data_IF_055277183055
#
_entry.id   IF_055277183055
#
_cell.length_a   1.000
_cell.length_b   1.000
_cell.length_c   1.000
_cell.angle_alpha   90.00
_cell.angle_beta   90.00
_cell.angle_gamma   90.00
#
_symmetry.space_group_name_H-M   'P 1'
#
loop_
_entity.id
_entity.type
_entity.pdbx_description
1 polymer ?
#
# COMPACT_ATOMS: atom_id res chain seq x y z
N UNK A 1 -7.28 -35.66 -38.60
CA UNK A 1 -5.41 -36.12 -38.42
C UNK A 1 -5.18 -35.64 -37.32
N UNK A 2 -5.01 -36.71 -36.55
CA UNK A 2 -4.49 -36.92 -35.16
C UNK A 2 -3.52 -36.25 -34.82
N UNK A 3 -4.04 -35.49 -33.38
CA UNK A 3 -2.65 -34.58 -32.89
C UNK A 3 -1.41 -34.89 -32.55
N UNK A 4 -0.78 -35.80 -33.04
CA UNK A 4 0.19 -36.52 -32.62
C UNK A 4 1.45 -36.29 -33.60
N UNK A 5 1.00 -35.13 -34.52
CA UNK A 5 2.49 -34.79 -35.40
C UNK A 5 2.56 -33.11 -35.47
N UNK A 6 1.94 -32.58 -34.35
CA UNK A 6 1.77 -30.92 -34.62
C UNK A 6 3.38 -30.69 -34.21
N UNK A 7 3.97 -29.67 -35.11
CA UNK A 7 4.81 -28.83 -35.07
C UNK A 7 4.89 -27.34 -33.89
N UNK A 8 5.83 -27.24 -32.77
CA UNK A 8 6.07 -25.94 -32.10
C UNK A 8 5.29 -24.91 -32.38
N UNK A 9 5.20 -24.53 -33.75
CA UNK A 9 4.45 -23.56 -34.18
C UNK A 9 3.66 -23.49 -34.34
N UNK A 10 3.08 -24.78 -34.93
CA UNK A 10 1.40 -24.77 -35.18
C UNK A 10 0.93 -25.12 -34.27
N UNK A 11 1.01 -25.45 -33.00
CA UNK A 11 0.71 -25.16 -31.69
C UNK A 11 0.25 -23.85 -31.53
N UNK A 12 1.65 -23.07 -31.84
CA UNK A 12 1.93 -21.78 -31.07
C UNK A 12 0.50 -20.91 -31.70
N UNK A 13 0.46 -21.16 -32.93
CA UNK A 13 -0.31 -20.80 -34.59
C UNK A 13 -1.89 -20.64 -33.60
N UNK A 14 -2.39 -22.26 -33.07
CA UNK A 14 -3.24 -22.20 -32.34
C UNK A 14 -4.34 -22.09 -31.37
N UNK A 15 -2.53 -21.40 -30.65
CA UNK A 15 -2.94 -20.93 -28.81
C UNK A 15 -3.62 -19.39 -29.64
N UNK A 16 -2.55 -18.91 -30.43
CA UNK A 16 -2.93 -17.62 -30.67
C UNK A 16 -4.27 -17.23 -31.26
N UNK A 17 -5.24 -17.82 -32.01
CA UNK A 17 -6.34 -18.40 -32.68
C UNK A 17 -7.41 -18.31 -31.18
N UNK A 18 -7.11 -19.35 -30.63
CA UNK A 18 -8.25 -19.83 -29.46
C UNK A 18 -8.14 -18.09 -28.69
N UNK A 19 -6.85 -17.65 -28.46
CA UNK A 19 -6.63 -16.72 -27.72
C UNK A 19 -7.55 -15.29 -27.83
N UNK A 20 -7.52 -15.14 -29.20
CA UNK A 20 -8.59 -14.30 -30.39
C UNK A 20 -9.63 -14.48 -29.50
N UNK A 21 -10.34 -15.73 -29.45
CA UNK A 21 -11.63 -16.40 -29.42
C UNK A 21 -12.49 -16.02 -28.16
N UNK A 22 -11.21 -15.34 -27.16
CA UNK A 22 -11.21 -15.20 -25.85
C UNK A 22 -11.63 -16.77 -24.90
N UNK A 23 -11.02 -17.97 -25.65
CA UNK A 23 -10.51 -19.63 -24.65
C UNK A 23 -9.18 -19.55 -24.48
N UNK A 24 -9.19 -18.78 -23.47
CA UNK A 24 -8.28 -19.04 -22.72
C UNK A 24 -7.68 -20.24 -22.25
N UNK A 25 -8.22 -21.33 -21.38
CA UNK A 25 -7.63 -22.38 -21.05
C UNK A 25 -7.20 -23.50 -22.31
N UNK A 26 -8.31 -23.12 -23.42
CA UNK A 26 -7.40 -23.77 -24.31
C UNK A 26 -6.25 -23.57 -25.15
N UNK A 27 -6.35 -21.93 -24.97
CA UNK A 27 -5.16 -21.48 -25.41
C UNK A 27 -4.03 -21.91 -24.76
N UNK A 28 -4.13 -21.78 -23.39
CA UNK A 28 -2.72 -22.20 -22.45
C UNK A 28 -2.74 -23.91 -22.79
N UNK A 29 -3.30 -24.58 -23.01
CA UNK A 29 -2.96 -25.93 -23.52
C UNK A 29 -2.43 -25.77 -24.45
N UNK A 30 -2.69 -25.03 -25.78
CA UNK A 30 -1.93 -24.94 -27.19
C UNK A 30 -0.15 -24.70 -26.63
N UNK A 31 -0.32 -23.01 -26.02
CA UNK A 31 1.21 -22.66 -25.57
C UNK A 31 1.88 -23.76 -24.66
N UNK A 32 1.00 -24.07 -24.23
CA UNK A 32 2.10 -25.55 -23.03
C UNK A 32 2.90 -26.55 -24.29
N UNK A 33 1.99 -27.11 -25.02
CA UNK A 33 2.32 -28.00 -25.91
C UNK A 33 3.39 -27.36 -26.93
N UNK A 34 3.30 -26.34 -27.50
CA UNK A 34 4.41 -25.55 -28.06
C UNK A 34 5.73 -25.48 -27.24
N UNK A 35 5.62 -25.24 -25.97
CA UNK A 35 7.05 -24.92 -25.31
C UNK A 35 7.98 -26.40 -24.93
N UNK A 36 6.49 -27.59 -24.83
CA UNK A 36 6.95 -29.00 -24.36
C UNK A 36 7.61 -29.97 -25.73
N UNK A 37 7.70 -28.93 -26.79
CA UNK A 37 8.47 -29.57 -28.24
C UNK A 37 9.70 -28.46 -28.82
N UNK A 38 9.84 -27.78 -28.05
CA UNK A 38 10.89 -26.96 -28.29
C UNK A 38 12.40 -27.48 -27.19
N UNK A 39 13.36 -28.09 -27.61
CA UNK A 39 14.58 -28.23 -26.82
C UNK A 39 15.19 -26.73 -26.71
N UNK A 40 16.00 -27.09 -25.37
CA UNK A 40 17.08 -26.01 -25.10
C UNK A 40 17.58 -25.02 -25.87
N UNK A 41 17.80 -25.43 -27.41
CA UNK A 41 19.04 -24.92 -28.05
C UNK A 41 18.19 -24.10 -29.17
N UNK A 42 16.52 -23.65 -29.04
CA UNK A 42 16.12 -23.01 -30.30
C UNK A 42 15.71 -21.73 -29.55
N UNK A 43 16.57 -20.67 -28.94
CA UNK A 43 16.26 -19.85 -27.69
C UNK A 43 15.27 -18.40 -28.37
N UNK A 44 15.20 -18.30 -29.41
CA UNK A 44 14.08 -17.09 -30.08
C UNK A 44 12.40 -17.46 -30.17
N UNK A 45 12.14 -18.62 -30.17
CA UNK A 45 10.79 -19.10 -30.43
C UNK A 45 10.03 -19.27 -29.05
N UNK A 46 10.76 -19.96 -28.59
CA UNK A 46 10.71 -20.14 -27.10
C UNK A 46 9.98 -18.79 -25.64
N UNK A 47 10.97 -17.68 -26.87
CA UNK A 47 10.60 -16.40 -25.74
C UNK A 47 8.99 -16.13 -25.98
N UNK A 48 8.77 -16.06 -27.54
CA UNK A 48 7.39 -15.65 -27.77
C UNK A 48 6.02 -16.42 -27.10
N UNK A 49 6.64 -18.04 -27.10
CA UNK A 49 5.26 -18.73 -26.61
C UNK A 49 5.17 -18.64 -24.97
N UNK A 50 6.17 -18.74 -24.22
CA UNK A 50 6.01 -18.15 -22.69
C UNK A 50 5.37 -16.91 -22.74
N UNK A 51 5.71 -15.83 -23.14
CA UNK A 51 5.48 -14.26 -23.55
C UNK A 51 3.88 -14.58 -23.68
N UNK A 52 3.14 -15.42 -24.84
CA UNK A 52 1.85 -14.99 -25.15
C UNK A 52 0.55 -16.47 -24.14
N UNK A 53 1.99 -16.95 -23.31
CA UNK A 53 1.19 -18.11 -22.29
C UNK A 53 0.78 -17.05 -21.00
N UNK A 54 1.77 -16.41 -20.31
CA UNK A 54 2.19 -14.85 -19.51
C UNK A 54 0.75 -13.91 -19.81
N UNK A 55 0.61 -13.60 -21.07
CA UNK A 55 -0.47 -12.75 -21.29
C UNK A 55 -1.94 -13.56 -20.95
N UNK A 56 -1.81 -14.83 -21.59
CA UNK A 56 -3.08 -15.64 -21.16
C UNK A 56 -3.11 -16.04 -19.80
N UNK A 57 -2.25 -16.50 -18.69
CA UNK A 57 -2.51 -16.03 -17.26
C UNK A 57 -2.76 -15.11 -16.45
N UNK A 58 -2.69 -13.72 -17.24
CA UNK A 58 -3.14 -12.48 -16.90
C UNK A 58 -4.51 -12.09 -16.98
N UNK A 59 -4.55 -12.75 -18.56
CA UNK A 59 -6.16 -12.89 -18.61
C UNK A 59 -7.31 -13.68 -17.52
N UNK A 60 -6.65 -14.87 -17.00
CA UNK A 60 -7.21 -15.64 -16.03
C UNK A 60 -7.01 -15.20 -14.62
N UNK A 61 -6.01 -14.03 -14.23
CA UNK A 61 -5.60 -13.40 -13.19
C UNK A 61 -5.23 -14.49 -12.51
N UNK A 62 -4.63 -15.71 -13.10
CA UNK A 62 -2.99 -16.53 -12.49
C UNK A 62 -1.55 -15.35 -12.02
N UNK A 63 -1.59 -14.44 -11.38
CA UNK A 63 -0.53 -13.81 -11.55
C UNK A 63 0.75 -14.51 -11.20
N UNK A 64 0.76 -15.71 -9.92
CA UNK A 64 2.15 -16.55 -9.80
C UNK A 64 2.43 -16.59 -10.98
N UNK A 65 1.63 -17.31 -12.57
CA UNK A 65 2.27 -17.96 -13.13
C UNK A 65 2.67 -17.25 -14.49
N UNK A 66 1.92 -16.14 -14.21
CA UNK A 66 2.46 -15.25 -15.05
C UNK A 66 3.97 -14.50 -14.91
N UNK A 67 4.31 -14.53 -13.54
CA UNK A 67 5.94 -14.13 -13.30
C UNK A 67 6.59 -15.08 -13.36
N UNK A 68 5.79 -16.65 -13.05
CA UNK A 68 7.06 -17.84 -13.60
C UNK A 68 7.59 -17.65 -14.62
N UNK A 69 6.79 -17.59 -16.12
CA UNK A 69 6.61 -17.23 -17.23
C UNK A 69 7.25 -15.82 -17.50
N UNK A 70 7.16 -15.15 -17.01
CA UNK A 70 7.76 -13.77 -17.45
C UNK A 70 9.47 -13.84 -17.27
N UNK A 71 9.62 -14.22 -16.08
CA UNK A 71 11.17 -14.81 -15.30
C UNK A 71 11.84 -15.84 -16.38
N UNK A 72 10.92 -16.42 -16.96
CA UNK A 72 11.68 -17.52 -18.09
C UNK A 72 11.81 -16.33 -19.46
N UNK A 73 11.52 -16.16 -19.78
CA UNK A 73 11.78 -14.86 -20.68
C UNK A 73 12.46 -13.82 -20.54
N UNK A 74 13.00 -13.53 -19.51
CA UNK A 74 13.28 -12.29 -19.24
C UNK A 74 14.68 -12.54 -19.70
N UNK A 75 15.88 -13.33 -19.66
CA UNK A 75 16.98 -13.92 -20.48
C UNK A 75 16.83 -13.66 -21.58
N UNK A 76 16.26 -14.03 -22.50
CA UNK A 76 15.77 -13.36 -24.04
C UNK A 76 14.79 -12.12 -24.61
N UNK A 77 14.14 -12.01 -24.01
CA UNK A 77 13.36 -10.71 -24.01
C UNK A 77 12.84 -10.01 -23.30
N UNK A 78 13.91 -9.13 -22.72
CA UNK A 78 13.44 -7.84 -21.42
C UNK A 78 11.97 -7.14 -21.18
N UNK A 79 12.06 -6.07 -22.16
CA UNK A 79 10.82 -5.25 -22.00
C UNK A 79 9.43 -5.10 -21.59
N UNK A 80 9.13 -6.26 -22.45
CA UNK A 80 7.77 -7.20 -22.98
C UNK A 80 7.19 -7.75 -21.29
N UNK A 81 8.20 -8.43 -21.23
CA UNK A 81 7.89 -9.27 -20.24
C UNK A 81 8.08 -8.74 -18.48
N UNK A 82 9.10 -7.37 -18.59
CA UNK A 82 9.27 -6.95 -17.40
C UNK A 82 8.18 -6.11 -17.45
N UNK A 83 7.13 -5.67 -18.21
CA UNK A 83 6.38 -4.93 -18.22
C UNK A 83 4.98 -5.85 -17.85
N UNK A 84 4.86 -6.93 -18.72
CA UNK A 84 3.83 -7.56 -17.87
C UNK A 84 4.35 -8.34 -16.82
N UNK A 85 5.23 -8.59 -16.53
CA UNK A 85 5.51 -8.78 -14.84
C UNK A 85 5.25 -7.71 -14.11
N UNK A 86 5.93 -6.55 -14.03
CA UNK A 86 5.15 -5.75 -13.47
C UNK A 86 3.73 -5.07 -12.83
N UNK A 87 2.86 -6.08 -13.95
CA UNK A 87 1.52 -5.52 -13.81
C UNK A 87 0.99 -7.09 -12.93
N UNK A 88 1.53 -8.20 -13.11
CA UNK A 88 1.59 -9.16 -12.39
C UNK A 88 1.76 -9.07 -10.79
N UNK A 89 3.25 -8.45 -10.37
CA UNK A 89 3.29 -7.86 -9.22
C UNK A 89 2.34 -6.82 -8.83
N UNK A 90 1.80 -5.90 -9.44
CA UNK A 90 1.36 -4.73 -8.43
C UNK A 90 -0.40 -4.79 -8.20
N UNK A 91 -0.68 -6.36 -9.35
CA UNK A 91 -2.09 -7.05 -9.17
C UNK A 91 -1.75 -8.17 -7.53
N UNK A 92 -0.98 -8.02 -7.04
CA UNK A 92 -0.49 -9.24 -6.05
C UNK A 92 0.26 -8.03 -4.98
N UNK A 93 -0.09 -6.87 -4.76
CA UNK A 93 0.46 -5.93 -3.76
C UNK A 93 2.26 -5.88 -3.80
N UNK A 94 2.85 -6.43 -4.85
CA UNK A 94 4.47 -6.91 -4.64
C UNK A 94 5.17 -5.61 -4.89
N UNK A 95 5.06 -4.31 -4.84
CA UNK A 95 4.90 -3.09 -5.10
C UNK A 95 6.43 -2.84 -5.54
N UNK A 96 7.24 -3.15 -4.47
CA UNK A 96 8.70 -3.16 -4.63
C UNK A 96 9.38 -3.46 -5.64
N UNK A 97 9.44 -4.98 -5.71
CA UNK A 97 9.66 -5.61 -7.41
C UNK A 97 8.79 -4.97 -8.56
N UNK A 98 7.39 -4.75 -8.70
CA UNK A 98 6.83 -4.21 -9.73
C UNK A 98 7.72 -2.78 -10.08
N UNK A 99 8.27 -2.01 -8.85
CA UNK A 99 8.98 -0.58 -9.01
C UNK A 99 10.54 -0.71 -9.61
N UNK A 100 10.55 -1.82 -9.49
CA UNK A 100 12.07 -2.55 -10.19
C UNK A 100 12.39 -3.11 -11.26
N UNK A 101 11.12 -3.17 -11.67
CA UNK A 101 10.75 -3.97 -12.92
C UNK A 101 10.85 -2.75 -14.05
N UNK A 102 9.75 -1.39 -13.64
CA UNK A 102 9.65 -0.42 -14.07
C UNK A 102 10.76 0.32 -14.50
N UNK A 103 11.49 0.50 -12.90
CA UNK A 103 12.65 0.86 -13.40
C UNK A 103 13.95 0.57 -14.55
N UNK A 104 14.05 -0.72 -14.42
CA UNK A 104 14.52 -1.11 -15.24
C UNK A 104 14.45 -0.99 -17.02
N UNK A 105 12.96 -0.83 -17.45
CA UNK A 105 12.17 -0.37 -18.35
C UNK A 105 12.47 0.98 -18.52
N UNK A 106 12.89 1.96 -17.60
CA UNK A 106 13.20 3.26 -17.66
C UNK A 106 14.19 3.38 -18.21
N UNK A 107 15.19 2.36 -17.65
CA UNK A 107 16.65 2.85 -17.65
C UNK A 107 17.05 2.25 -18.89
N UNK A 108 16.35 1.70 -20.11
CA UNK A 108 16.80 1.26 -21.09
C UNK A 108 15.90 2.19 -22.03
N UNK A 109 14.45 2.55 -21.85
CA UNK A 109 14.28 4.17 -22.61
C UNK A 109 13.61 5.29 -21.88
N UNK A 110 14.61 5.69 -21.58
CA UNK A 110 14.54 7.29 -20.64
C UNK A 110 13.29 8.26 -20.98
N UNK A 111 13.15 8.32 -22.10
CA UNK A 111 12.46 8.81 -22.97
C UNK A 111 10.57 8.55 -22.54
N UNK A 112 10.39 7.58 -22.46
CA UNK A 112 9.08 7.11 -22.28
C UNK A 112 7.79 7.64 -21.57
N UNK A 113 7.61 8.46 -21.78
CA UNK A 113 6.72 8.84 -20.43
C UNK A 113 5.54 8.04 -19.83
N UNK A 114 5.06 7.25 -20.24
CA UNK A 114 4.51 6.10 -20.18
C UNK A 114 4.94 5.53 -19.12
N UNK A 115 6.14 4.92 -19.35
CA UNK A 115 6.99 4.16 -17.76
C UNK A 115 7.32 5.45 -16.83
N UNK A 116 7.79 6.69 -17.38
CA UNK A 116 8.05 7.34 -16.16
C UNK A 116 6.20 7.53 -15.40
N UNK A 117 5.94 7.46 -16.01
CA UNK A 117 4.71 8.11 -15.03
C UNK A 117 4.12 6.73 -14.30
N UNK A 118 4.17 6.14 -14.71
CA UNK A 118 3.77 4.46 -14.03
C UNK A 118 4.94 4.05 -12.77
N UNK A 119 6.44 4.13 -13.29
CA UNK A 119 7.66 4.26 -11.79
C UNK A 119 7.15 5.47 -11.11
N UNK A 120 6.74 6.57 -11.05
CA UNK A 120 6.20 7.58 -9.96
C UNK A 120 4.90 7.11 -9.12
N UNK A 121 4.10 6.76 -9.83
CA UNK A 121 3.25 6.13 -9.26
C UNK A 121 3.25 4.89 -8.35
N UNK A 122 4.18 4.29 -8.84
CA UNK A 122 4.44 2.84 -8.23
C UNK A 122 5.50 2.90 -6.87
N UNK A 123 6.61 3.84 -6.86
CA UNK A 123 7.19 4.65 -6.04
C UNK A 123 6.24 5.13 -5.08
N UNK A 124 5.75 6.35 -5.32
CA UNK A 124 4.48 6.37 -4.38
C UNK A 124 3.67 5.58 -3.52
N UNK A 125 3.21 4.42 -4.04
CA UNK A 125 2.37 3.70 -3.12
C UNK A 125 3.70 2.80 -2.08
N UNK A 126 5.16 2.45 -2.79
CA UNK A 126 5.59 1.61 -2.17
C UNK A 126 6.38 2.57 -0.56
N UNK A 127 6.39 3.70 -0.99
CA UNK A 127 6.57 5.10 0.21
C UNK A 127 5.57 5.27 1.20
N UNK A 128 4.19 5.54 0.45
CA UNK A 128 2.97 5.38 1.28
C UNK A 128 2.95 4.38 2.76
N UNK A 129 3.31 2.49 1.66
CA UNK A 129 3.51 1.36 2.14
C UNK A 129 4.50 1.42 3.24
N UNK A 130 5.21 2.19 3.02
CA UNK A 130 6.89 2.01 4.00
C UNK A 130 6.66 2.79 5.25
N UNK A 131 6.23 3.90 5.22
CA UNK A 131 5.63 4.48 6.14
C UNK A 131 4.34 3.97 6.68
N UNK A 132 3.69 3.94 6.50
CA UNK A 132 2.55 2.90 7.08
C UNK A 132 2.97 1.70 8.25
N UNK A 133 3.66 1.27 7.68
CA UNK A 133 4.69 -0.59 8.10
C UNK A 133 5.54 0.83 9.19
N UNK A 134 6.04 1.68 9.45
CA UNK A 134 6.75 2.42 11.07
C UNK A 134 5.92 2.69 11.52
N UNK A 135 4.38 3.90 10.72
CA UNK A 135 3.95 4.16 11.66
C UNK A 135 2.82 3.69 12.59
N UNK A 136 2.55 2.62 11.98
CA UNK A 136 1.86 2.00 12.97
C UNK A 136 2.21 0.78 14.45
N UNK A 137 2.85 0.55 13.90
CA UNK A 137 3.90 -0.14 15.44
C UNK A 137 4.88 1.14 16.48
N UNK A 138 4.54 2.05 15.84
CA UNK A 138 4.97 3.53 16.85
C UNK A 138 3.45 4.32 17.13
N UNK A 139 2.98 4.47 16.54
CA UNK A 139 0.97 4.67 17.37
C UNK A 139 0.91 3.68 18.40
N UNK A 140 0.86 2.61 17.88
CA UNK A 140 0.64 1.65 19.25
C UNK A 140 1.48 1.72 20.62
N UNK A 141 2.82 1.76 20.64
CA UNK A 141 3.80 1.71 21.54
C UNK A 141 3.72 2.87 22.27
N UNK A 142 3.22 3.73 21.40
CA UNK A 142 3.15 5.58 21.86
C UNK A 142 1.51 5.63 22.57
N UNK A 143 0.70 5.14 22.13
CA UNK A 143 -0.43 4.79 22.80
C UNK A 143 -0.63 4.06 24.56
N UNK A 144 0.00 2.80 24.11
CA UNK A 144 0.17 1.96 24.87
C UNK A 144 0.98 2.55 26.40
N UNK A 145 1.79 3.37 26.27
CA UNK A 145 2.63 4.09 27.14
C UNK A 145 1.84 5.32 27.34
N UNK A 146 1.33 5.48 26.50
CA UNK A 146 -0.02 7.30 26.88
C UNK A 146 -0.81 7.11 28.10
N UNK A 147 -1.07 5.88 28.11
CA UNK A 147 -2.26 4.94 28.63
C UNK A 147 -2.67 4.36 29.85
N UNK A 148 -0.80 3.82 29.98
CA UNK A 148 -0.31 2.80 31.13
C UNK A 148 -0.65 3.58 32.28
N UNK A 149 -1.34 2.91 33.06
CA UNK A 149 -1.35 3.41 34.77
C UNK A 149 -0.18 3.30 35.81
N UNK A 150 0.72 2.15 35.04
CA UNK A 150 1.99 2.13 35.72
C UNK A 150 3.31 3.02 35.08
N UNK A 151 2.72 3.47 33.90
CA UNK A 151 3.89 4.31 33.44
C UNK A 151 4.31 5.68 34.89
N UNK A 152 5.30 6.52 34.97
CA UNK A 152 5.81 7.74 35.13
C UNK A 152 5.01 9.31 34.66
N UNK A 153 4.39 9.57 35.16
CA UNK A 153 3.97 10.80 34.79
C UNK A 153 4.82 11.50 33.45
N UNK A 154 6.70 11.59 33.75
CA UNK A 154 7.44 11.87 32.65
C UNK A 154 7.02 11.36 31.59
N UNK A 155 7.33 9.13 31.53
CA UNK A 155 7.13 9.06 30.49
C UNK A 155 5.16 9.15 29.47
N UNK A 156 4.24 8.78 30.83
CA UNK A 156 3.26 9.77 29.86
C UNK A 156 3.09 11.06 29.23
N UNK A 157 3.51 11.81 29.87
CA UNK A 157 4.22 12.93 28.91
C UNK A 157 4.87 13.01 27.47
N UNK A 158 5.86 11.99 27.56
CA UNK A 158 7.31 11.78 25.80
C UNK A 158 6.42 11.45 25.60
N UNK A 159 5.26 10.42 25.52
CA UNK A 159 4.72 9.23 24.73
C UNK A 159 3.52 10.46 24.31
N UNK A 160 2.55 11.27 24.96
CA UNK A 160 1.80 12.32 24.56
C UNK A 160 2.40 13.26 23.92
N UNK A 161 3.62 13.40 23.80
CA UNK A 161 4.27 14.73 22.73
C UNK A 161 4.71 14.18 21.54
N UNK A 162 5.07 12.75 21.57
CA UNK A 162 5.37 12.13 20.19
C UNK A 162 4.18 11.80 19.42
N UNK A 163 2.77 11.26 20.33
CA UNK A 163 1.27 10.92 19.80
C UNK A 163 0.96 12.30 18.83
N UNK A 164 1.49 13.54 19.63
CA UNK A 164 1.28 15.33 19.18
C UNK A 164 1.54 15.05 17.63
N UNK A 165 3.15 14.84 17.42
CA UNK A 165 3.88 14.92 16.52
C UNK A 165 3.60 13.74 15.51
N UNK A 166 3.07 12.94 15.47
CA UNK A 166 2.57 11.35 14.76
C UNK A 166 1.09 12.01 14.26
N UNK A 167 0.30 13.00 15.31
CA UNK A 167 -1.13 13.33 14.83
C UNK A 167 -1.10 14.82 13.81
N UNK A 168 -0.16 15.47 13.25
CA UNK A 168 0.37 15.91 12.25
C UNK A 168 0.49 15.54 11.25
N UNK A 169 0.89 14.70 11.31
CA UNK A 169 0.91 13.42 9.79
C UNK A 169 -0.21 12.67 9.24
N UNK A 170 -0.48 12.81 8.13
CA UNK A 170 -2.07 12.14 7.83
C UNK A 170 -2.03 10.40 7.96
N UNK A 171 -0.74 9.76 8.05
CA UNK A 171 -0.69 8.26 7.89
C UNK A 171 -0.71 8.43 9.49
N UNK A 172 -0.18 9.20 10.43
CA UNK A 172 -0.16 9.12 12.14
C UNK A 172 -1.24 9.15 13.09
N UNK A 173 -2.36 10.25 12.11
CA UNK A 173 -3.30 10.77 12.43
C UNK A 173 -5.08 9.73 12.30
N UNK A 174 -4.51 9.20 11.05
CA UNK A 174 -5.50 7.78 10.83
C UNK A 174 -5.40 6.75 11.92
N UNK A 175 -3.76 6.39 11.79
CA UNK A 175 -3.88 5.41 12.41
C UNK A 175 -4.15 5.16 14.20
N UNK A 176 -3.77 6.77 14.65
CA UNK A 176 -4.50 7.09 16.05
C UNK A 176 -6.00 6.68 16.01
N UNK A 177 -7.03 7.18 15.42
CA UNK A 177 -8.53 7.26 15.27
C UNK A 177 -8.70 5.58 14.96
N UNK A 178 -7.70 4.91 13.83
CA UNK A 178 -8.23 3.50 14.06
C UNK A 178 -7.68 2.91 15.17
N UNK A 179 -7.23 3.41 15.56
CA UNK A 179 -6.07 2.57 17.19
C UNK A 179 -7.57 2.83 19.07
N UNK A 180 -8.32 3.58 18.08
CA UNK A 180 -9.27 4.07 19.24
C UNK A 180 -8.66 5.65 20.55
N UNK A 181 -7.94 6.30 19.34
CA UNK A 181 -6.81 6.83 20.25
C UNK A 181 -8.00 8.38 20.83
N UNK A 182 -9.16 8.70 20.26
CA UNK A 182 -9.97 9.99 20.27
C UNK A 182 -10.69 9.48 21.85
N UNK A 183 -11.16 8.10 21.91
CA UNK A 183 -11.98 7.35 22.79
C UNK A 183 -11.21 7.86 24.04
N UNK A 184 -10.12 6.74 23.89
CA UNK A 184 -8.88 6.96 25.34
C UNK A 184 -8.66 8.33 25.46
N UNK A 185 -8.33 9.66 24.24
CA UNK A 185 -8.29 10.86 25.00
C UNK A 185 -9.35 11.36 25.41
N UNK A 186 -10.18 11.00 25.16
CA UNK A 186 -11.39 11.32 26.14
C UNK A 186 -11.70 11.44 27.86
N UNK A 187 -11.18 9.76 27.53
CA UNK A 187 -11.34 9.25 29.16
C UNK A 187 -10.21 9.81 29.64
N UNK A 188 -8.84 9.69 29.27
CA UNK A 188 -7.29 9.82 30.26
C UNK A 188 -7.67 11.78 30.38
N UNK A 189 -8.89 12.53 29.78
CA UNK A 189 -8.52 14.01 29.96
C UNK A 189 -9.52 14.42 31.23
N UNK A 190 -10.51 13.30 31.30
CA UNK A 190 -10.88 13.05 33.10
C UNK A 190 -10.74 12.85 34.28
N UNK A 191 -9.76 12.18 33.59
CA UNK A 191 -9.20 11.41 35.42
C UNK A 191 -7.31 11.74 35.19
N UNK A 192 -6.76 12.07 34.30
CA UNK A 192 -5.35 12.87 34.40
C UNK A 192 -5.56 13.97 35.31
N UNK A 193 -4.19 14.23 35.64
CA UNK A 193 -3.92 15.74 36.78
C UNK A 193 -2.58 16.47 35.96
N UNK A 194 -1.73 15.36 35.36
CA UNK A 194 -0.59 16.17 34.78
C UNK A 194 -1.26 17.00 33.23
N UNK A 195 -1.14 18.80 33.60
CA UNK A 195 -1.68 19.31 32.68
C UNK A 195 -1.00 19.48 31.14
N UNK A 196 0.44 19.05 31.35
CA UNK A 196 0.96 18.69 30.15
C UNK A 196 0.57 17.58 29.66
N UNK A 197 0.09 16.73 29.87
CA UNK A 197 -0.36 15.43 29.34
C UNK A 197 -1.95 15.81 29.28
N UNK A 198 -2.74 16.58 29.72
CA UNK A 198 -4.21 17.20 29.27
C UNK A 198 -3.74 17.93 28.03
N UNK A 199 -2.44 18.86 28.15
CA UNK A 199 -2.66 20.15 26.77
C UNK A 199 -2.24 19.30 25.21
N UNK A 200 -1.33 18.33 25.63
CA UNK A 200 -1.31 17.45 24.19
C UNK A 200 -2.17 16.72 23.94
N UNK A 201 -2.84 16.08 25.24
CA UNK A 201 -3.86 15.07 24.82
C UNK A 201 -5.27 16.33 23.74
N UNK A 202 -5.21 17.01 24.56
CA UNK A 202 -6.40 18.55 23.61
C UNK A 202 -6.12 18.77 22.44
N UNK A 203 -4.75 19.34 22.10
CA UNK A 203 -3.99 19.30 20.63
C UNK A 203 -4.08 18.22 19.94
N UNK A 204 -3.59 17.08 19.74
CA UNK A 204 -3.90 15.82 19.37
C UNK A 204 -5.49 16.21 18.70
N UNK A 205 -6.61 16.21 19.95
CA UNK A 205 -7.96 16.57 19.12
C UNK A 205 -7.64 16.88 18.40
N UNK A 206 -7.19 18.54 18.26
CA UNK A 206 -7.41 19.33 17.01
C UNK A 206 -6.55 19.31 15.88
N UNK A 207 -5.42 18.32 15.66
CA UNK A 207 -4.48 18.18 14.74
C UNK A 207 -5.38 16.78 14.35
N UNK A 208 -5.70 16.08 14.85
CA UNK A 208 -6.83 14.83 14.36
C UNK A 208 -8.01 15.50 13.70
N UNK A 209 -8.90 16.90 13.70
CA UNK A 209 -9.47 17.65 13.22
C UNK A 209 -8.68 18.13 11.55
N UNK A 210 -7.35 18.52 11.26
CA UNK A 210 -6.89 19.46 10.45
C UNK A 210 -6.97 18.86 8.98
N UNK A 211 -7.74 19.67 8.41
CA UNK A 211 -8.08 19.40 6.83
C UNK A 211 -8.36 18.18 6.41
N UNK A 212 -9.17 17.49 7.01
CA UNK A 212 -9.64 16.40 7.03
C UNK A 212 -11.23 16.17 7.79
N UNK A 213 -12.21 16.61 6.75
CA UNK A 213 -13.76 16.65 7.16
C UNK A 213 -14.16 15.31 7.69
N UNK A 214 -13.80 13.94 7.32
CA UNK A 214 -14.73 13.08 7.47
C UNK A 214 -13.77 12.46 9.03
N UNK A 215 -12.40 12.84 9.13
CA UNK A 215 -11.77 12.85 10.47
C UNK A 215 -12.60 13.51 11.60
N UNK A 216 -12.96 14.72 10.86
CA UNK A 216 -13.03 15.95 12.12
C UNK A 216 -14.58 15.12 12.25
N UNK A 217 -15.39 14.82 11.24
CA UNK A 217 -16.63 14.39 11.44
C UNK A 217 -16.84 13.06 12.70
N UNK A 218 -16.16 12.03 12.42
CA UNK A 218 -15.65 11.01 13.11
C UNK A 218 -15.48 11.74 14.86
N UNK A 219 -14.43 12.54 15.01
CA UNK A 219 -13.80 13.06 16.29
C UNK A 219 -15.41 13.87 17.04
N UNK A 220 -15.58 14.46 16.61
CA UNK A 220 -17.06 15.22 16.76
C UNK A 220 -17.95 14.50 17.32
N UNK A 221 -17.98 13.25 16.65
CA UNK A 221 -18.88 12.24 17.39
C UNK A 221 -18.69 11.68 18.87
N UNK A 222 -17.47 11.78 19.09
CA UNK A 222 -17.00 11.19 20.58
C UNK A 222 -16.75 12.50 21.61
N UNK A 223 -16.39 13.35 20.92
CA UNK A 223 -15.62 14.63 21.54
C UNK A 223 -16.60 15.26 21.88
N UNK A 224 -17.70 15.70 20.92
CA UNK A 224 -18.77 16.47 20.84
C UNK A 224 -18.38 18.28 21.49
N UNK A 225 -19.18 19.21 21.47
CA UNK A 225 -19.36 20.48 21.66
C UNK A 225 -19.39 20.57 23.13
N UNK A 226 -19.59 19.64 24.18
CA UNK A 226 -20.03 19.83 25.65
C UNK A 226 -18.61 19.64 26.30
N UNK A 227 -17.49 18.53 25.73
CA UNK A 227 -16.04 18.68 25.94
C UNK A 227 -15.53 20.12 25.63
N UNK A 228 -15.67 20.06 24.71
CA UNK A 228 -14.69 21.33 24.15
C UNK A 228 -15.13 22.78 25.20
N UNK A 229 -16.20 22.88 25.50
CA UNK A 229 -16.82 23.95 26.20
C UNK A 229 -15.92 23.66 27.95
N UNK A 230 -16.19 22.20 28.39
CA UNK A 230 -15.96 21.71 29.54
C UNK A 230 -14.46 22.42 29.68
N UNK A 231 -13.43 21.91 28.48
CA UNK A 231 -11.79 22.70 28.71
C UNK A 231 -11.73 23.95 28.96
N UNK A 232 -12.33 24.54 28.15
CA UNK A 232 -12.30 26.20 27.90
C UNK A 232 -12.67 26.53 29.44
N UNK A 233 -13.69 25.90 30.20
CA UNK A 233 -13.96 25.91 31.25
C UNK A 233 -12.76 25.70 32.92
N UNK A 234 -11.49 25.61 32.48
CA UNK A 234 -10.55 25.45 33.52
C UNK A 234 -10.05 27.19 34.00
N UNK A 235 -9.43 26.73 35.21
CA UNK A 235 -8.47 27.81 36.03
C UNK A 235 -7.13 28.07 35.14
N UNK A 236 -6.64 26.36 34.59
CA UNK A 236 -5.01 26.69 33.95
C UNK A 236 -5.26 27.36 32.70
N UNK A 237 -4.53 28.14 32.37
CA UNK A 237 -4.16 29.29 31.15
C UNK A 237 -4.07 28.16 30.21
N UNK A 238 -3.29 27.47 30.28
CA UNK A 238 -2.33 26.42 29.35
C UNK A 238 -3.40 25.40 28.84
N UNK A 239 -4.68 25.08 29.65
CA UNK A 239 -5.56 23.96 28.81
C UNK A 239 -6.75 24.99 28.20
N UNK A 240 -7.01 26.31 28.80
CA UNK A 240 -7.94 26.96 27.66
C UNK A 240 -6.55 27.31 26.53
N UNK A 241 -5.58 27.37 26.07
CA UNK A 241 -4.89 28.08 25.18
C UNK A 241 -5.11 26.53 24.01
N UNK A 242 -4.96 25.62 25.08
CA UNK A 242 -4.90 24.44 23.92
C UNK A 242 -5.96 23.62 23.68
N UNK A 243 -7.44 24.46 24.41
CA UNK A 243 -8.56 24.02 23.83
C UNK A 243 -8.83 25.03 22.68
N UNK A 244 -8.70 26.46 22.89
CA UNK A 244 -8.78 27.41 21.91
C UNK A 244 -8.03 26.89 20.62
N UNK A 245 -6.80 26.59 20.42
CA UNK A 245 -6.30 26.12 19.35
C UNK A 245 -7.15 25.06 18.79
N UNK A 246 -7.78 23.84 19.74
CA UNK A 246 -8.88 23.01 18.84
C UNK A 246 -9.81 23.62 17.77
N UNK A 247 -10.12 24.52 18.87
CA UNK A 247 -11.57 25.27 18.02
C UNK A 247 -11.46 26.29 16.94
N UNK A 248 -10.34 26.89 16.54
CA UNK A 248 -10.20 27.75 15.61
C UNK A 248 -9.62 26.65 14.84
#
# INVERSE_FOLDING_TARGET
>A
MTESNMSAQEWYRKGCEEYQKDNWSVALSHYTNALKLEEETKCKCKGMYYTNRALTYFKLSDYEKVIEDCNSVLKICCMGALYTRSKALEALERFEEACWDVETIISSDPNNKVFQRLGRRLLKIVQEHKENSHTSPKVSEMLDLAFDVNASEKEREIAMNNLLVLARDETGAEEIVKKEGVSKIVQLVKVEKNEGVICSAIRIVGELCENNFSRTKFVMKHVGLSWCLELMNSTSIERVNASQYCLQ
#
